data_IF_206971915660
#
_entry.id   IF_206971915660
#
_cell.length_a   1.000
_cell.length_b   1.000
_cell.length_c   1.000
_cell.angle_alpha   90.00
_cell.angle_beta   90.00
_cell.angle_gamma   90.00
#
_symmetry.space_group_name_H-M   'P 1'
#
loop_
_entity.id
_entity.type
_entity.pdbx_description
1 polymer ?
#
# COMPACT_ATOMS: atom_id res chain seq x y z
N UNK A 1 -26.65 22.73 0.59
CA UNK A 1 -26.07 21.62 -0.40
C UNK A 1 -25.24 21.11 -0.74
N UNK A 2 -24.54 22.26 -1.07
CA UNK A 2 -22.84 22.37 -1.13
C UNK A 2 -22.14 22.20 -0.24
N UNK A 3 -22.80 22.73 1.18
CA UNK A 3 -22.19 23.21 2.38
C UNK A 3 -21.84 21.59 3.14
N UNK A 4 -23.59 21.13 3.43
CA UNK A 4 -23.83 19.83 3.52
C UNK A 4 -23.11 18.64 2.98
N UNK A 5 -22.54 18.77 1.63
CA UNK A 5 -22.36 17.78 0.82
C UNK A 5 -20.44 17.86 1.68
N UNK A 6 -20.04 18.80 1.61
CA UNK A 6 -18.74 19.07 2.11
C UNK A 6 -18.53 18.96 3.32
N UNK A 7 -19.58 19.16 4.50
CA UNK A 7 -19.72 18.52 5.97
C UNK A 7 -19.52 16.98 5.40
N UNK A 8 -20.30 16.13 4.93
CA UNK A 8 -20.23 14.91 4.73
C UNK A 8 -18.54 14.42 4.27
N UNK A 9 -18.38 14.89 3.34
CA UNK A 9 -16.74 14.53 2.58
C UNK A 9 -16.07 14.63 3.90
N UNK A 10 -16.06 15.76 4.68
CA UNK A 10 -14.96 16.00 5.96
C UNK A 10 -14.92 14.76 6.92
N UNK A 11 -16.42 14.61 7.51
CA UNK A 11 -16.72 13.67 8.06
C UNK A 11 -16.13 12.22 8.17
N UNK A 12 -15.85 12.04 6.46
CA UNK A 12 -15.59 11.01 5.99
C UNK A 12 -13.84 10.54 5.69
N UNK A 13 -13.41 11.63 6.35
CA UNK A 13 -11.86 11.80 6.27
C UNK A 13 -10.89 12.30 5.19
N UNK A 14 -11.70 12.61 3.90
CA UNK A 14 -11.29 12.89 2.91
C UNK A 14 -10.42 14.14 2.98
N UNK A 15 -10.81 15.30 4.20
CA UNK A 15 -9.35 16.05 4.70
C UNK A 15 -9.44 17.40 3.52
N UNK A 16 -9.69 18.35 4.00
CA UNK A 16 -10.02 19.86 3.58
C UNK A 16 -9.34 20.43 2.22
N UNK A 17 -8.08 20.02 2.24
CA UNK A 17 -7.68 20.15 0.49
C UNK A 17 -8.35 19.46 -0.95
N UNK A 18 -8.94 18.47 -0.57
CA UNK A 18 -9.63 17.00 -1.54
C UNK A 18 -10.65 17.75 -1.72
N UNK A 19 -11.46 17.94 -0.58
CA UNK A 19 -13.15 18.13 -1.04
C UNK A 19 -13.08 19.80 -1.11
N UNK A 20 -12.33 20.88 -0.50
CA UNK A 20 -12.71 21.66 -1.40
C UNK A 20 -12.42 21.94 -3.11
N UNK A 21 -11.52 21.05 -3.21
CA UNK A 21 -11.04 20.59 -4.83
C UNK A 21 -12.41 19.87 -5.42
N UNK A 22 -12.92 19.05 -4.74
CA UNK A 22 -13.88 18.21 -5.35
C UNK A 22 -15.61 19.22 -5.20
N UNK A 23 -15.12 19.86 -3.90
CA UNK A 23 -16.70 21.09 -4.41
C UNK A 23 -16.47 21.93 -5.66
N UNK A 24 -15.26 22.44 -5.24
CA UNK A 24 -14.80 23.12 -6.45
C UNK A 24 -15.37 23.00 -7.94
N UNK A 25 -14.86 22.08 -8.40
CA UNK A 25 -15.04 21.31 -9.59
C UNK A 25 -16.07 20.94 -10.02
N UNK A 26 -17.40 19.99 -8.63
CA UNK A 26 -18.25 20.08 -9.27
C UNK A 26 -19.10 21.51 -9.20
N UNK A 27 -19.08 22.97 -8.85
CA UNK A 27 -19.56 24.12 -8.91
C UNK A 27 -19.34 24.45 -10.39
N UNK A 28 -17.91 24.15 -10.82
CA UNK A 28 -17.48 24.48 -12.26
C UNK A 28 -18.72 23.99 -13.34
N UNK A 29 -18.42 22.13 -13.17
CA UNK A 29 -19.18 21.48 -13.98
C UNK A 29 -20.29 21.12 -14.28
N UNK A 30 -21.05 22.22 -12.88
CA UNK A 30 -22.75 21.72 -13.21
C UNK A 30 -23.16 23.28 -13.32
N UNK A 31 -24.24 23.01 -14.58
CA UNK A 31 -24.93 24.04 -15.29
C UNK A 31 -25.86 24.26 -14.07
N UNK A 32 -26.39 25.46 -14.26
CA UNK A 32 -27.62 26.29 -12.97
C UNK A 32 -29.04 25.35 -13.57
N UNK A 33 -29.13 24.77 -14.35
CA UNK A 33 -30.33 23.57 -14.23
C UNK A 33 -29.86 21.61 -13.53
N UNK A 34 -28.24 21.71 -14.06
CA UNK A 34 -27.92 20.17 -13.15
C UNK A 34 -27.32 20.12 -11.82
N UNK A 35 -27.56 21.67 -10.80
CA UNK A 35 -27.26 21.92 -9.41
C UNK A 35 -28.82 21.41 -8.77
N UNK A 36 -29.55 21.44 -9.57
CA UNK A 36 -31.19 21.21 -9.15
C UNK A 36 -31.19 19.43 -9.14
N UNK A 37 -30.63 18.82 -9.59
CA UNK A 37 -30.58 17.39 -9.95
C UNK A 37 -29.58 16.77 -8.77
N UNK A 38 -30.04 16.15 -8.07
CA UNK A 38 -29.33 14.99 -6.81
C UNK A 38 -28.36 14.21 -7.62
N UNK A 39 -29.08 13.64 -8.35
CA UNK A 39 -28.83 12.06 -9.03
C UNK A 39 -27.60 12.07 -10.35
N UNK A 40 -27.90 13.49 -10.95
CA UNK A 40 -26.89 14.20 -11.84
C UNK A 40 -25.30 14.71 -10.76
N UNK A 41 -25.55 15.40 -9.64
CA UNK A 41 -24.74 16.06 -8.77
C UNK A 41 -24.00 14.25 -8.24
N UNK A 42 -24.77 13.54 -8.03
CA UNK A 42 -24.00 12.52 -7.38
C UNK A 42 -23.05 11.32 -8.56
N UNK A 43 -23.30 11.64 -9.79
CA UNK A 43 -22.73 10.61 -11.13
C UNK A 43 -21.43 11.51 -10.81
N UNK A 44 -21.50 13.05 -10.91
CA UNK A 44 -20.39 14.13 -11.03
C UNK A 44 -19.54 14.05 -9.93
N UNK A 45 -20.02 13.79 -8.51
CA UNK A 45 -18.96 13.37 -7.43
C UNK A 45 -18.50 12.12 -7.75
N UNK A 46 -18.48 11.24 -8.32
CA UNK A 46 -18.08 9.86 -8.79
C UNK A 46 -17.03 9.99 -9.75
N UNK A 47 -17.37 10.91 -11.12
CA UNK A 47 -16.38 11.02 -11.91
C UNK A 47 -15.08 11.62 -11.16
N UNK A 48 -15.13 12.89 -10.21
CA UNK A 48 -14.67 13.81 -9.93
C UNK A 48 -13.65 13.03 -8.99
N UNK A 49 -14.16 11.96 -8.04
CA UNK A 49 -13.89 11.27 -7.28
C UNK A 49 -12.89 9.63 -7.84
N UNK A 50 -13.02 9.53 -9.08
CA UNK A 50 -12.25 8.81 -9.90
C UNK A 50 -10.98 9.54 -10.53
N UNK A 51 -11.32 10.45 -10.84
CA UNK A 51 -10.41 11.16 -11.57
C UNK A 51 -8.95 12.03 -10.57
N UNK A 52 -9.11 11.89 -9.19
CA UNK A 52 -8.57 11.84 -8.00
C UNK A 52 -7.31 10.98 -7.89
N UNK A 53 -7.70 9.54 -8.34
CA UNK A 53 -7.45 8.19 -7.89
C UNK A 53 -6.77 7.73 -8.90
N UNK A 54 -7.26 8.31 -10.44
CA UNK A 54 -6.57 7.70 -11.69
C UNK A 54 -5.22 7.51 -11.37
N UNK A 55 -4.54 9.06 -11.60
CA UNK A 55 -3.25 8.83 -11.34
C UNK A 55 -2.38 8.25 -10.46
N UNK A 56 -2.71 8.14 -9.25
CA UNK A 56 -2.01 6.99 -8.37
C UNK A 56 -2.64 5.67 -8.37
N UNK A 57 -3.36 5.15 -9.35
CA UNK A 57 -3.83 4.10 -9.28
C UNK A 57 -3.28 2.67 -10.32
N UNK A 58 -1.32 2.74 -10.12
CA UNK A 58 -0.73 1.93 -10.73
C UNK A 58 -0.48 0.56 -9.55
N UNK A 59 -0.59 -0.22 -10.80
CA UNK A 59 -0.41 -1.38 -9.76
C UNK A 59 0.85 -1.89 -10.25
N UNK A 60 1.12 -2.57 -8.59
CA UNK A 60 2.39 -3.06 -8.53
C UNK A 60 3.27 -4.10 -9.32
N UNK A 61 4.08 -3.91 -10.35
CA UNK A 61 4.23 -4.55 -11.35
C UNK A 61 5.83 -5.16 -10.73
N UNK A 62 5.67 -6.68 -10.73
CA UNK A 62 7.21 -6.67 -10.43
C UNK A 62 7.93 -7.30 -11.55
N UNK A 63 8.76 -6.58 -11.89
CA UNK A 63 9.87 -6.70 -13.05
C UNK A 63 10.86 -7.68 -12.82
N UNK A 64 10.89 -8.69 -13.55
CA UNK A 64 11.34 -10.03 -13.21
C UNK A 64 12.69 -9.61 -14.27
N UNK A 65 13.06 -8.84 -15.05
CA UNK A 65 14.40 -8.48 -15.29
C UNK A 65 15.17 -7.92 -14.38
N UNK A 66 15.28 -7.84 -13.61
CA UNK A 66 15.76 -6.97 -12.36
C UNK A 66 15.96 -8.68 -11.12
N UNK A 67 16.72 -8.81 -10.97
CA UNK A 67 16.88 -9.86 -9.89
C UNK A 67 18.20 -9.25 -9.16
N UNK A 68 17.52 -9.85 -7.57
CA UNK A 68 16.63 -9.71 -6.70
C UNK A 68 15.30 -8.58 -7.24
N UNK A 69 14.15 -8.87 -7.50
CA UNK A 69 13.14 -7.23 -6.95
C UNK A 69 12.94 -7.09 -5.90
N UNK A 70 13.37 -6.07 -5.45
CA UNK A 70 13.84 -5.84 -3.60
C UNK A 70 12.48 -5.00 -3.66
N UNK A 71 11.44 -5.22 -2.52
CA UNK A 71 10.10 -4.52 -2.21
C UNK A 71 10.57 -4.35 -0.68
N UNK A 72 11.04 -2.97 -0.61
CA UNK A 72 11.08 -2.27 0.43
C UNK A 72 10.22 -1.51 2.12
N UNK A 73 9.55 -2.51 2.87
CA UNK A 73 8.10 -2.13 3.67
C UNK A 73 8.88 -1.01 4.75
N UNK A 74 8.31 0.23 4.43
CA UNK A 74 8.65 1.19 5.46
C UNK A 74 7.12 1.92 6.13
N UNK A 75 7.16 2.58 7.20
CA UNK A 75 6.39 2.93 8.37
C UNK A 75 5.93 2.89 9.88
N UNK A 76 5.18 3.14 10.24
CA UNK A 76 5.44 3.41 11.63
C UNK A 76 4.91 2.66 12.56
N UNK A 77 5.07 1.96 13.97
CA UNK A 77 4.87 0.56 14.11
C UNK A 77 3.29 0.48 14.52
N UNK A 78 2.59 -0.87 14.31
CA UNK A 78 0.84 -1.28 14.52
C UNK A 78 0.28 -0.70 13.31
N UNK A 79 0.42 -0.04 12.04
CA UNK A 79 -0.22 0.01 10.94
C UNK A 79 -0.15 -1.10 9.96
N UNK A 80 0.11 -2.20 10.33
CA UNK A 80 0.02 -3.81 9.61
C UNK A 80 0.94 -4.19 8.67
N UNK A 81 2.50 -3.39 8.99
CA UNK A 81 3.33 -3.92 7.84
C UNK A 81 3.75 -4.97 8.03
N UNK A 82 3.78 -6.27 8.79
CA UNK A 82 4.71 -7.54 8.84
C UNK A 82 3.06 -8.55 8.15
N UNK A 83 2.22 -7.57 8.48
CA UNK A 83 0.41 -8.40 8.06
C UNK A 83 0.64 -8.04 6.87
N UNK A 84 0.80 -7.08 6.04
CA UNK A 84 0.68 -6.50 4.29
C UNK A 84 1.93 -7.53 3.57
N UNK A 85 3.10 -7.74 4.43
CA UNK A 85 4.21 -8.57 4.01
C UNK A 85 3.54 -9.85 3.91
N UNK A 86 3.19 -10.19 4.64
CA UNK A 86 2.44 -11.73 4.44
C UNK A 86 1.66 -12.03 3.49
N UNK A 87 0.68 -11.44 3.32
CA UNK A 87 -0.45 -10.98 2.57
C UNK A 87 0.65 -10.80 1.07
N UNK A 88 1.41 -9.95 0.83
CA UNK A 88 2.24 -9.89 -0.52
C UNK A 88 2.79 -11.22 -1.14
N UNK A 89 3.37 -11.71 0.10
CA UNK A 89 4.17 -12.84 0.19
C UNK A 89 3.47 -14.16 -0.58
N UNK A 90 1.79 -14.28 0.25
CA UNK A 90 1.20 -15.43 -0.56
C UNK A 90 0.48 -14.92 -1.71
N UNK A 91 0.06 -13.94 -1.85
CA UNK A 91 0.10 -13.34 -3.67
C UNK A 91 0.99 -13.66 -4.62
N UNK A 92 2.00 -13.50 -4.21
CA UNK A 92 3.27 -13.59 -5.34
C UNK A 92 3.37 -14.71 -5.53
N UNK A 93 3.34 -15.51 -4.87
CA UNK A 93 3.09 -17.08 -4.50
C UNK A 93 2.06 -17.46 -5.45
N UNK A 94 0.52 -17.04 -5.32
CA UNK A 94 -0.12 -17.48 -6.07
C UNK A 94 -0.25 -17.42 -7.78
N UNK A 95 0.45 -16.54 -7.58
CA UNK A 95 1.05 -15.63 -9.28
C UNK A 95 2.30 -16.73 -9.95
N UNK A 96 2.75 -17.24 -9.46
CA UNK A 96 3.95 -18.61 -9.85
C UNK A 96 5.09 -17.70 -9.15
N UNK A 97 5.35 -16.77 -8.09
CA UNK A 97 6.80 -16.05 -8.45
C UNK A 97 7.13 -16.90 -7.01
N UNK A 98 8.61 -17.12 -6.91
CA UNK A 98 9.41 -17.07 -6.29
C UNK A 98 9.67 -15.69 -5.30
N UNK A 99 9.23 -16.05 -3.65
CA UNK A 99 9.28 -15.11 -3.08
C UNK A 99 10.38 -15.20 -1.97
N UNK A 100 10.74 -14.40 -1.35
CA UNK A 100 12.04 -14.59 -0.28
C UNK A 100 11.54 -13.19 0.95
N UNK A 101 11.70 -13.59 2.40
CA UNK A 101 11.27 -12.62 3.55
C UNK A 101 12.64 -12.11 4.07
N UNK A 102 12.79 -11.21 4.58
CA UNK A 102 14.12 -10.64 5.37
C UNK A 102 13.71 -9.86 6.47
N UNK A 103 14.02 -9.75 7.35
CA UNK A 103 13.41 -8.94 8.70
C UNK A 103 14.48 -8.11 9.13
N UNK A 104 14.20 -6.83 8.59
CA UNK A 104 14.94 -5.56 8.80
C UNK A 104 14.61 -5.22 10.01
N UNK A 105 13.33 -5.52 10.63
CA UNK A 105 13.18 -4.77 11.52
C UNK A 105 13.85 -5.88 12.88
N UNK A 106 15.04 -5.72 12.90
CA UNK A 106 16.49 -6.04 14.19
C UNK A 106 16.19 -5.90 15.53
N UNK A 107 15.41 -4.01 15.58
CA UNK A 107 15.24 -4.20 16.97
C UNK A 107 13.91 -4.56 18.09
N UNK A 108 12.87 -5.25 16.67
CA UNK A 108 11.80 -5.36 17.57
C UNK A 108 11.77 -7.24 17.49
N UNK A 109 12.32 -8.04 18.60
CA UNK A 109 12.30 -9.72 19.10
C UNK A 109 10.59 -10.22 17.63
N UNK A 110 9.95 -9.66 18.54
CA UNK A 110 7.96 -10.29 18.46
C UNK A 110 7.87 -9.42 16.96
N UNK A 111 8.23 -8.74 15.96
CA UNK A 111 8.20 -8.67 14.52
C UNK A 111 9.41 -9.52 13.82
N UNK A 112 10.00 -9.93 13.96
CA UNK A 112 11.16 -10.46 13.51
C UNK A 112 10.60 -12.60 13.52
N UNK A 113 9.76 -12.41 14.75
CA UNK A 113 9.21 -13.98 15.60
C UNK A 113 7.85 -13.78 14.52
N UNK A 114 7.28 -12.56 14.29
CA UNK A 114 6.33 -12.75 13.18
C UNK A 114 6.25 -13.26 11.81
N UNK A 115 7.02 -12.64 11.29
CA UNK A 115 7.85 -12.73 9.96
C UNK A 115 7.95 -14.00 10.04
N UNK A 116 9.18 -15.32 10.81
CA UNK A 116 9.30 -16.23 10.94
C UNK A 116 8.21 -16.92 10.61
N UNK A 117 7.05 -16.63 11.62
CA UNK A 117 5.92 -17.83 11.01
C UNK A 117 4.97 -17.61 10.09
N UNK A 118 4.76 -16.02 9.31
CA UNK A 118 4.17 -16.51 8.36
C UNK A 118 5.35 -16.80 7.37
N UNK A 119 6.34 -16.93 7.04
CA UNK A 119 7.43 -17.58 6.57
C UNK A 119 7.38 -18.98 6.75
N UNK A 120 6.99 -20.14 8.09
CA UNK A 120 6.55 -21.25 7.77
C UNK A 120 5.49 -21.71 7.74
N UNK A 121 4.72 -20.80 7.29
CA UNK A 121 2.99 -20.73 7.92
C UNK A 121 2.92 -20.89 6.35
N UNK A 122 4.16 -20.46 5.24
CA UNK A 122 3.55 -20.03 3.40
C UNK A 122 5.09 -20.60 3.27
N UNK A 123 5.46 -21.75 3.58
CA UNK A 123 6.97 -22.11 3.33
C UNK A 123 8.01 -21.04 2.19
N UNK A 124 7.82 -19.99 2.61
CA UNK A 124 8.66 -18.87 2.20
C UNK A 124 9.99 -19.03 3.36
N UNK A 125 11.82 -18.96 2.47
CA UNK A 125 12.77 -18.67 3.04
C UNK A 125 12.78 -17.15 3.55
N UNK A 126 12.94 -17.10 5.25
CA UNK A 126 13.26 -16.12 5.58
C UNK A 126 14.46 -15.89 6.55
N UNK A 127 15.42 -14.64 6.17
CA UNK A 127 16.35 -14.09 6.69
C UNK A 127 16.51 -13.52 7.96
N UNK A 128 16.51 -13.90 8.90
CA UNK A 128 16.93 -13.11 10.24
C UNK A 128 18.23 -13.55 10.57
N UNK A 129 18.65 -12.19 11.28
CA UNK A 129 19.73 -12.22 12.22
C UNK A 129 19.22 -12.21 13.50
N UNK A 130 20.28 -12.55 14.73
CA UNK A 130 20.03 -11.59 16.17
C UNK A 130 19.56 -10.48 16.75
N UNK A 131 18.54 -9.83 17.66
CA UNK A 131 18.03 -8.90 18.01
C UNK A 131 19.39 -7.79 17.94
N UNK A 132 19.10 -6.66 17.60
CA UNK A 132 20.05 -5.72 17.93
C UNK A 132 21.14 -5.87 16.39
N UNK A 133 21.18 -7.02 15.67
CA UNK A 133 22.03 -6.96 13.83
C UNK A 133 22.01 -5.66 13.68
N UNK A 134 22.94 -5.02 12.58
CA UNK A 134 22.37 -4.07 11.71
C UNK A 134 21.07 -4.43 10.81
N UNK A 135 20.35 -3.76 10.21
CA UNK A 135 19.40 -3.94 9.19
C UNK A 135 20.13 -4.12 7.83
N UNK A 136 21.18 -3.00 7.78
CA UNK A 136 21.79 -2.86 6.04
C UNK A 136 22.47 -4.64 5.63
N UNK A 137 22.83 -5.43 6.64
CA UNK A 137 23.64 -6.25 6.78
C UNK A 137 22.70 -7.55 6.83
N UNK A 138 21.08 -7.33 7.35
CA UNK A 138 20.24 -8.42 7.21
C UNK A 138 19.92 -8.58 5.77
N UNK A 139 19.87 -7.10 5.01
CA UNK A 139 18.99 -6.86 3.43
C UNK A 139 20.45 -7.34 2.69
N UNK A 140 21.63 -7.16 3.14
CA UNK A 140 22.85 -7.66 2.15
C UNK A 140 23.16 -8.92 1.95
N UNK A 141 22.72 -9.82 3.28
CA UNK A 141 23.25 -11.02 3.06
C UNK A 141 22.66 -12.42 2.45
N UNK A 142 21.43 -11.57 1.77
CA UNK A 142 20.88 -12.59 1.07
C UNK A 142 20.61 -12.50 -0.69
N UNK A 143 20.62 -10.91 -0.77
CA UNK A 143 20.48 -10.29 -2.33
C UNK A 143 21.06 -10.56 -3.50
N UNK A 144 22.31 -11.18 -2.69
CA UNK A 144 23.31 -11.66 -3.61
C UNK A 144 23.44 -13.25 -4.45
N UNK A 145 22.33 -13.79 -3.56
CA UNK A 145 22.34 -15.27 -4.39
C UNK A 145 20.54 -15.39 -4.65
N UNK A 146 20.02 -14.87 -5.08
CA UNK A 146 18.69 -15.03 -5.18
C UNK A 146 18.33 -14.71 -6.73
N UNK A 147 17.73 -15.47 -7.41
CA UNK A 147 17.11 -14.78 -8.56
C UNK A 147 15.27 -14.42 -8.79
N UNK A 148 15.53 -13.94 -7.24
CA UNK A 148 14.02 -14.20 -6.72
C UNK A 148 13.43 -12.29 -6.43
N UNK A 149 12.00 -12.29 -6.02
CA UNK A 149 11.14 -11.20 -5.54
C UNK A 149 11.73 -11.25 -3.95
N UNK A 150 12.38 -9.80 -3.30
CA UNK A 150 12.58 -10.41 -1.74
C UNK A 150 11.60 -9.10 -1.35
N UNK A 151 10.44 -9.25 -0.43
CA UNK A 151 9.93 -8.27 0.80
C UNK A 151 10.75 -8.38 1.92
N UNK A 152 11.38 -6.90 2.32
CA UNK A 152 11.83 -6.72 3.11
C UNK A 152 11.07 -6.22 4.14
N UNK A 153 11.30 -6.62 5.68
CA UNK A 153 10.63 -6.00 6.76
C UNK A 153 11.72 -4.92 7.65
#
# INVERSE_FOLDING_TARGET
MFEELEEQLLIADIGVPTTSKIIKNLTEHASRKQLQDAELLYQQLKVEMANILEPVAQPLKIDTSKKPYVILMVGVNGVGKTTTIGKLARKFQAEGKSVMLAAGDTFRAAAVEQLQVWGERNNIPVVAQSTGSDSASVILMRCNLLRHATLIS
#
